data_IF_913797224550
#
_entry.id   IF_913797224550
#
_cell.length_a   1.000
_cell.length_b   1.000
_cell.length_c   1.000
_cell.angle_alpha   90.00
_cell.angle_beta   90.00
_cell.angle_gamma   90.00
#
_symmetry.space_group_name_H-M   'P 1'
#
loop_
_entity.id
_entity.type
_entity.pdbx_description
1 polymer ?
#
# COMPACT_ATOMS: atom_id res chain seq x y z
N UNK A 1 14.95 -15.47 1.96
CA UNK A 1 14.11 -15.86 3.04
C UNK A 1 14.09 -16.31 4.26
N UNK A 2 13.94 -16.02 5.39
CA UNK A 2 13.94 -16.86 6.65
C UNK A 2 13.39 -17.82 6.91
N UNK A 3 13.30 -19.47 6.66
CA UNK A 3 12.09 -20.21 6.35
C UNK A 3 11.19 -20.70 7.96
N UNK A 4 11.75 -20.47 8.75
CA UNK A 4 11.55 -20.61 10.23
C UNK A 4 10.12 -19.32 10.34
N UNK A 5 10.75 -18.10 10.08
CA UNK A 5 8.92 -17.44 9.57
C UNK A 5 8.42 -17.73 9.04
N UNK A 6 8.61 -17.75 7.76
CA UNK A 6 7.74 -18.62 6.65
C UNK A 6 6.87 -19.70 7.32
N UNK A 7 7.68 -20.80 7.73
CA UNK A 7 7.41 -22.26 7.80
C UNK A 7 6.36 -22.01 9.12
N UNK A 8 6.50 -20.80 10.18
CA UNK A 8 6.04 -20.40 11.34
C UNK A 8 4.34 -20.19 11.19
N UNK A 9 4.37 -18.90 10.50
CA UNK A 9 2.87 -18.23 9.93
C UNK A 9 2.49 -19.11 9.48
N UNK A 10 2.59 -20.34 8.38
CA UNK A 10 2.38 -21.13 7.11
C UNK A 10 1.61 -21.88 7.94
N UNK A 11 2.23 -22.70 9.21
CA UNK A 11 1.41 -23.45 10.39
C UNK A 11 0.91 -23.18 11.12
N UNK A 12 0.76 -21.55 11.18
CA UNK A 12 -0.58 -20.86 12.02
C UNK A 12 -2.12 -21.01 11.25
N UNK A 13 -1.79 -20.67 10.00
CA UNK A 13 -2.49 -20.47 8.79
C UNK A 13 -3.17 -21.61 8.67
N UNK A 14 -2.52 -23.26 8.55
CA UNK A 14 -3.22 -24.05 8.36
C UNK A 14 -3.92 -24.61 9.55
N UNK A 15 -3.74 -23.82 10.58
CA UNK A 15 -4.16 -24.24 11.90
C UNK A 15 -5.83 -23.92 12.05
N UNK A 16 -6.30 -22.70 11.26
CA UNK A 16 -7.50 -22.38 11.02
C UNK A 16 -8.23 -21.80 12.03
N UNK A 17 -7.48 -21.14 13.15
CA UNK A 17 -8.39 -21.30 14.63
C UNK A 17 -8.67 -19.64 14.47
N UNK A 18 -9.98 -19.00 15.48
CA UNK A 18 -11.05 -18.56 15.55
C UNK A 18 -10.11 -16.96 15.85
N UNK A 19 -8.81 -17.27 15.84
CA UNK A 19 -8.16 -15.69 16.80
C UNK A 19 -6.73 -15.85 16.20
N UNK A 20 -6.50 -16.13 14.73
CA UNK A 20 -5.34 -16.49 13.63
C UNK A 20 -4.46 -15.38 13.55
N UNK A 21 -5.04 -14.05 13.45
CA UNK A 21 -4.75 -12.78 13.43
C UNK A 21 -3.91 -12.45 14.85
N UNK A 22 -4.54 -12.93 15.86
CA UNK A 22 -3.55 -12.78 17.31
C UNK A 22 -2.34 -13.60 17.16
N UNK A 23 -2.81 -14.96 17.11
CA UNK A 23 -1.61 -16.12 17.00
C UNK A 23 -0.50 -15.96 16.20
N UNK A 24 -0.99 -15.07 14.78
CA UNK A 24 0.57 -14.93 13.96
C UNK A 24 1.04 -13.36 14.69
N UNK A 25 0.05 -12.39 15.22
CA UNK A 25 0.64 -11.45 15.80
C UNK A 25 2.21 -11.74 17.04
N UNK A 26 1.24 -12.85 17.61
CA UNK A 26 2.08 -12.92 19.15
C UNK A 26 3.20 -14.20 18.40
N UNK A 27 2.93 -14.43 17.29
CA UNK A 27 4.39 -15.00 16.51
C UNK A 27 5.34 -14.05 16.95
N UNK A 28 5.03 -13.39 15.66
CA UNK A 28 6.09 -12.04 15.50
C UNK A 28 6.49 -11.09 16.50
N UNK A 29 6.03 -11.01 17.07
CA UNK A 29 6.66 -10.10 18.77
C UNK A 29 7.02 -10.91 18.88
N UNK A 30 7.02 -12.49 19.25
CA UNK A 30 8.44 -13.17 19.85
C UNK A 30 9.29 -13.54 18.94
N UNK A 31 9.35 -13.57 17.67
CA UNK A 31 10.23 -13.47 16.52
C UNK A 31 11.44 -12.41 16.35
N UNK A 32 10.71 -11.20 16.63
CA UNK A 32 11.61 -10.32 16.53
C UNK A 32 12.21 -9.69 17.88
N UNK A 33 11.67 -9.99 18.93
CA UNK A 33 12.24 -10.19 20.18
C UNK A 33 13.56 -10.75 20.06
N UNK A 34 14.15 -11.70 19.47
CA UNK A 34 15.26 -12.50 18.78
C UNK A 34 16.01 -11.97 17.89
N UNK A 35 15.58 -11.55 16.82
CA UNK A 35 15.67 -11.10 15.67
C UNK A 35 15.22 -9.74 15.18
N UNK A 36 15.75 -8.66 15.92
CA UNK A 36 15.28 -7.16 16.20
C UNK A 36 15.68 -6.78 14.60
N UNK A 37 16.82 -7.45 13.93
CA UNK A 37 17.03 -6.88 12.39
C UNK A 37 16.09 -7.55 11.25
N UNK A 38 15.28 -8.01 12.03
CA UNK A 38 14.72 -8.83 10.85
C UNK A 38 13.72 -7.82 10.05
N UNK A 39 14.09 -7.54 8.65
CA UNK A 39 13.15 -6.16 8.05
C UNK A 39 11.87 -7.05 7.93
N UNK A 40 11.66 -8.26 7.06
CA UNK A 40 10.86 -9.10 7.05
C UNK A 40 9.85 -9.15 7.89
N UNK A 41 9.92 -9.48 8.86
CA UNK A 41 9.41 -9.91 10.21
C UNK A 41 8.95 -8.50 10.79
N UNK A 42 9.51 -7.40 10.35
CA UNK A 42 8.74 -5.87 10.88
C UNK A 42 7.69 -5.73 9.87
N UNK A 43 7.86 -5.80 8.53
CA UNK A 43 6.81 -5.69 6.94
C UNK A 43 5.41 -6.43 7.45
N UNK A 44 5.74 -7.39 7.30
CA UNK A 44 5.13 -8.28 8.07
C UNK A 44 3.82 -8.14 9.15
N UNK A 45 4.67 -8.05 10.14
CA UNK A 45 3.64 -7.05 10.75
C UNK A 45 3.34 -6.10 11.00
N UNK A 46 3.75 -5.30 10.64
CA UNK A 46 3.35 -3.71 9.70
C UNK A 46 2.36 -3.67 9.54
N UNK A 47 2.01 -4.88 8.10
CA UNK A 47 0.60 -5.03 7.32
C UNK A 47 -0.46 -5.77 8.20
N UNK A 48 -0.24 -6.52 8.87
CA UNK A 48 -0.78 -7.90 9.78
C UNK A 48 -1.72 -6.80 10.51
N UNK A 49 -0.91 -5.69 11.83
CA UNK A 49 -1.94 -5.15 12.84
C UNK A 49 -2.57 -3.73 12.15
N UNK A 50 -2.37 -3.49 10.67
CA UNK A 50 -2.88 -2.81 9.70
C UNK A 50 -4.54 -2.69 9.54
N UNK A 51 -4.60 -4.09 9.12
CA UNK A 51 -5.80 -4.68 8.91
C UNK A 51 -6.57 -4.88 9.76
N UNK A 52 -8.25 -5.25 9.48
CA UNK A 52 -8.54 -5.49 10.55
C UNK A 52 -8.74 -7.02 10.31
N UNK A 53 -9.02 -7.70 11.70
CA UNK A 53 -9.78 -7.10 12.95
C UNK A 53 -9.02 -6.55 13.75
N UNK A 54 -7.59 -6.77 13.88
CA UNK A 54 -6.26 -5.96 14.41
C UNK A 54 -6.68 -4.34 14.19
N UNK A 55 -6.40 -3.65 13.37
CA UNK A 55 -6.45 -2.40 13.16
C UNK A 55 -5.93 -1.52 14.03
N UNK A 56 -4.31 -2.19 14.46
CA UNK A 56 -3.52 -1.02 15.37
C UNK A 56 -2.46 -0.35 14.44
N UNK A 57 -2.93 0.69 14.27
CA UNK A 57 -2.17 1.95 13.25
C UNK A 57 -1.28 2.16 14.14
N UNK A 58 -1.10 2.52 15.20
CA UNK A 58 0.22 3.00 15.89
C UNK A 58 1.41 1.96 16.04
N UNK A 59 1.07 0.48 16.35
CA UNK A 59 1.86 -0.27 16.18
C UNK A 59 2.61 -0.66 14.75
N UNK A 60 1.27 -0.87 13.73
CA UNK A 60 1.77 -0.39 12.23
C UNK A 60 3.04 0.50 12.03
N UNK A 61 2.52 1.74 12.15
CA UNK A 61 3.67 2.89 11.66
C UNK A 61 4.99 2.77 13.30
N UNK A 62 4.90 2.22 14.31
CA UNK A 62 6.00 1.96 14.85
C UNK A 62 6.93 0.43 13.89
N UNK A 63 6.33 -0.55 13.50
CA UNK A 63 6.83 -1.51 12.70
C UNK A 63 8.06 -0.77 11.57
N UNK A 64 6.94 0.05 11.16
CA UNK A 64 7.64 0.78 9.61
C UNK A 64 8.63 1.71 10.12
N UNK A 65 8.55 2.23 11.17
CA UNK A 65 9.70 3.02 11.36
C UNK A 65 10.89 2.42 12.00
N UNK A 66 10.67 1.38 12.99
CA UNK A 66 11.75 -0.04 13.02
C UNK A 66 12.99 -0.44 11.90
N UNK A 67 11.88 -0.37 10.70
CA UNK A 67 12.60 -0.67 9.12
C UNK A 67 13.07 0.30 8.97
N UNK A 68 13.08 1.35 9.16
CA UNK A 68 13.53 3.22 8.67
C UNK A 68 14.56 3.77 9.64
N UNK A 69 14.70 2.75 10.36
CA UNK A 69 15.98 2.80 11.73
C UNK A 69 17.44 1.55 11.22
N UNK A 70 16.62 0.52 10.86
CA UNK A 70 17.47 -0.65 10.25
C UNK A 70 18.50 -0.13 8.88
N UNK A 71 17.50 0.01 7.68
CA UNK A 71 17.58 0.77 6.37
C UNK A 71 16.71 1.45 6.32
N UNK A 72 17.39 2.63 6.36
CA UNK A 72 16.94 4.34 6.13
C UNK A 72 16.17 4.44 4.54
N UNK A 73 16.54 3.61 3.64
CA UNK A 73 15.85 3.94 1.97
C UNK A 73 15.30 2.58 1.52
N UNK A 74 14.41 1.93 2.84
CA UNK A 74 13.60 0.91 2.52
C UNK A 74 12.92 0.79 1.48
N UNK A 75 12.33 1.21 0.51
CA UNK A 75 11.39 1.53 -0.35
C UNK A 75 10.16 0.86 0.16
N UNK A 76 9.72 -0.16 0.46
CA UNK A 76 8.73 -0.82 0.75
C UNK A 76 7.88 -0.48 2.00
N UNK A 77 8.78 -0.44 3.04
CA UNK A 77 8.41 0.57 4.22
C UNK A 77 7.75 1.85 4.03
N UNK A 78 8.43 2.98 3.57
CA UNK A 78 8.36 4.18 2.66
C UNK A 78 7.05 4.08 2.42
N UNK A 79 6.87 3.58 1.31
CA UNK A 79 5.13 3.27 0.59
C UNK A 79 4.31 2.67 1.67
N UNK A 80 4.21 1.91 2.31
CA UNK A 80 3.39 1.30 2.81
C UNK A 80 3.16 2.51 4.19
N UNK A 81 4.38 3.17 4.89
CA UNK A 81 3.89 4.20 5.95
C UNK A 81 3.37 5.56 4.99
N UNK A 82 3.52 5.25 4.10
CA UNK A 82 3.24 6.79 3.04
C UNK A 82 1.46 6.26 3.02
N UNK A 83 1.15 4.95 2.63
CA UNK A 83 -0.44 4.80 2.47
C UNK A 83 -0.82 4.69 3.82
N UNK A 84 -0.50 4.42 4.91
CA UNK A 84 -1.24 4.46 6.22
C UNK A 84 -1.17 6.01 6.51
N UNK A 85 -0.09 6.82 6.82
CA UNK A 85 -0.06 8.34 7.17
C UNK A 85 -1.66 8.89 6.27
N UNK A 86 -1.65 8.86 4.58
CA UNK A 86 -2.63 9.58 4.15
C UNK A 86 -3.91 8.56 3.91
N UNK A 87 -4.28 7.65 4.70
CA UNK A 87 -5.44 7.09 4.63
C UNK A 87 -6.33 7.43 6.18
N UNK A 88 -5.13 7.29 7.15
CA UNK A 88 -5.40 7.21 8.49
C UNK A 88 -5.54 8.40 8.80
N UNK A 89 -4.91 9.54 8.72
CA UNK A 89 -3.95 11.22 9.27
C UNK A 89 -4.59 11.50 7.73
N UNK A 90 -5.28 11.46 6.97
CA UNK A 90 -4.99 12.48 5.85
C UNK A 90 -3.70 13.24 5.07
N UNK A 91 -2.58 12.81 5.95
CA UNK A 91 -1.74 13.72 5.15
C UNK A 91 -0.31 12.28 5.43
N UNK A 92 0.31 12.57 4.29
CA UNK A 92 1.73 12.42 4.52
C UNK A 92 2.97 13.16 5.35
N UNK A 93 3.81 12.55 6.59
CA UNK A 93 4.32 13.89 6.84
C UNK A 93 5.62 13.97 6.31
N UNK A 94 6.39 14.93 7.07
CA UNK A 94 7.16 15.84 6.16
C UNK A 94 8.82 15.22 6.75
N UNK A 95 8.91 13.84 7.46
CA UNK A 95 9.56 13.29 7.49
C UNK A 95 9.64 12.26 6.55
N UNK A 96 8.64 11.47 6.12
CA UNK A 96 8.38 10.02 5.51
C UNK A 96 8.41 11.13 3.93
N UNK A 97 7.91 12.17 3.79
CA UNK A 97 8.25 12.77 2.55
C UNK A 97 9.29 13.35 2.28
N UNK A 98 10.25 13.58 3.00
CA UNK A 98 11.82 13.82 2.71
C UNK A 98 12.59 12.54 2.55
N UNK A 99 12.23 11.37 3.12
CA UNK A 99 12.57 10.05 2.28
C UNK A 99 12.30 9.53 1.43
N UNK A 100 10.77 9.97 0.90
CA UNK A 100 10.53 9.55 -0.27
C UNK A 100 11.00 10.87 -1.71
N UNK A 101 11.63 12.30 -1.00
CA UNK A 101 12.56 13.06 -1.76
C UNK A 101 13.80 12.37 -2.17
N UNK A 102 14.13 11.73 -0.90
CA UNK A 102 16.01 11.08 -1.03
C UNK A 102 16.29 9.90 -1.36
N UNK A 103 15.31 9.08 -1.39
CA UNK A 103 15.29 7.52 -1.57
C UNK A 103 16.06 7.40 -3.26
N UNK A 104 17.11 7.00 -3.61
CA UNK A 104 17.62 6.57 -5.22
C UNK A 104 16.57 5.64 -5.51
N UNK A 105 15.77 5.47 -6.57
CA UNK A 105 14.98 4.08 -7.36
C UNK A 105 15.41 4.00 -8.60
N UNK A 106 15.90 3.36 -8.73
CA UNK A 106 16.59 2.42 -10.09
C UNK A 106 15.95 2.13 -11.34
N UNK A 107 14.46 1.34 -11.18
CA UNK A 107 13.54 0.78 -11.36
C UNK A 107 12.43 1.80 -12.13
N UNK A 108 11.83 1.29 -12.88
CA UNK A 108 10.82 2.50 -13.51
C UNK A 108 9.32 2.08 -12.62
N UNK A 109 8.98 1.10 -12.44
CA UNK A 109 8.15 1.02 -11.84
C UNK A 109 8.39 1.04 -10.40
N UNK A 110 9.00 1.03 -9.85
CA UNK A 110 9.12 2.01 -7.89
C UNK A 110 9.39 2.86 -8.10
N UNK A 111 9.83 4.08 -9.20
CA UNK A 111 9.93 5.06 -9.50
C UNK A 111 8.55 5.74 -9.57
N UNK A 112 7.85 5.21 -10.05
CA UNK A 112 6.15 5.09 -10.08
C UNK A 112 5.91 5.04 -8.93
N UNK A 113 5.84 4.12 -7.88
CA UNK A 113 5.17 4.20 -7.10
C UNK A 113 5.86 5.03 -5.86
N UNK A 114 6.61 5.48 -6.06
CA UNK A 114 7.77 6.24 -5.49
C UNK A 114 6.67 7.91 -5.77
N UNK A 115 6.74 8.13 -6.92
CA UNK A 115 6.40 9.82 -7.34
C UNK A 115 4.10 9.32 -7.36
N UNK A 116 3.85 8.52 -7.16
CA UNK A 116 2.88 8.06 -5.99
C UNK A 116 1.96 8.83 -4.69
N UNK A 117 3.22 7.81 -4.02
CA UNK A 117 3.55 8.21 -2.42
C UNK A 117 3.78 9.86 -2.18
N UNK A 118 4.63 10.22 -2.96
CA UNK A 118 5.05 11.65 -3.17
C UNK A 118 3.69 12.98 -3.75
N UNK A 119 2.58 11.85 -4.18
CA UNK A 119 1.17 13.01 -4.66
C UNK A 119 0.64 13.02 -3.61
N UNK A 120 0.31 11.88 -2.49
CA UNK A 120 -0.34 12.23 -1.55
C UNK A 120 -0.02 13.22 -0.40
N UNK A 121 0.94 13.64 -0.20
CA UNK A 121 1.43 14.45 0.67
C UNK A 121 1.37 16.08 -0.22
N UNK A 122 1.31 16.17 -1.59
CA UNK A 122 0.53 17.24 -2.11
C UNK A 122 -0.54 17.46 -1.62
N UNK A 123 -1.40 16.44 -2.17
CA UNK A 123 -3.09 16.72 -1.88
C UNK A 123 -3.27 16.85 -0.04
N UNK A 124 -2.54 16.31 0.44
CA UNK A 124 -2.85 17.42 1.90
C UNK A 124 -2.48 18.47 1.96
N UNK A 125 -1.60 19.32 0.96
CA UNK A 125 -1.38 20.57 0.99
C UNK A 125 -2.21 21.28 0.04
N UNK A 126 -3.28 20.68 -0.41
CA UNK A 126 -4.14 21.06 -1.71
C UNK A 126 -3.12 21.77 -2.68
N UNK A 127 -2.37 21.36 -3.25
CA UNK A 127 -1.30 21.50 -4.07
C UNK A 127 -1.03 20.80 -5.68
N UNK A 128 -2.54 20.92 -6.07
CA UNK A 128 -2.99 20.29 -6.96
C UNK A 128 -1.92 20.11 -8.45
N UNK A 129 -0.99 21.76 -8.75
CA UNK A 129 -0.34 21.53 -9.83
C UNK A 129 1.05 20.88 -9.88
N UNK A 130 1.16 20.36 -8.17
CA UNK A 130 2.59 19.44 -8.11
C UNK A 130 2.05 18.24 -8.44
N UNK A 131 0.87 17.66 -7.66
CA UNK A 131 0.25 16.70 -7.75
C UNK A 131 0.53 16.20 -8.73
N UNK A 132 -0.71 16.70 -9.81
CA UNK A 132 -1.25 16.64 -11.04
C UNK A 132 0.23 16.15 -11.65
N UNK A 133 1.68 16.86 -11.86
CA UNK A 133 2.91 16.93 -12.13
C UNK A 133 3.42 15.25 -12.22
N UNK A 134 3.24 15.08 -10.91
CA UNK A 134 3.87 13.91 -10.34
C UNK A 134 2.93 12.63 -10.78
N UNK A 135 1.65 12.96 -10.38
CA UNK A 135 0.64 11.67 -10.87
C UNK A 135 1.12 11.24 -12.74
N UNK A 136 0.70 12.30 -13.30
CA UNK A 136 1.82 12.40 -14.99
C UNK A 136 2.73 11.61 -15.28
N UNK A 137 4.14 11.98 -14.22
CA UNK A 137 5.21 11.01 -14.69
C UNK A 137 4.82 10.08 -13.92
N UNK A 138 4.12 9.60 -12.70
CA UNK A 138 3.56 8.50 -12.21
C UNK A 138 3.23 7.13 -12.82
N UNK A 139 2.20 7.63 -13.67
CA UNK A 139 1.41 6.86 -14.70
C UNK A 139 2.40 6.55 -16.42
N UNK A 140 2.96 7.64 -16.36
CA UNK A 140 4.00 7.57 -17.47
C UNK A 140 5.31 6.05 -17.45
N UNK A 141 6.05 6.50 -16.11
CA UNK A 141 6.28 5.50 -15.90
C UNK A 141 5.85 3.87 -14.82
N UNK A 142 5.02 3.69 -14.65
CA UNK A 142 3.78 2.67 -14.23
C UNK A 142 2.64 2.53 -14.81
N UNK A 143 2.30 2.38 -16.41
CA UNK A 143 1.68 2.57 -17.38
C UNK A 143 0.42 0.91 -17.30
N UNK A 144 0.62 0.20 -15.79
CA UNK A 144 -0.15 -1.27 -15.46
C UNK A 144 -0.43 -0.69 -14.39
N UNK A 145 0.07 0.42 -13.25
CA UNK A 145 -0.95 0.27 -12.14
C UNK A 145 -1.78 1.25 -12.04
N UNK A 146 -2.98 0.35 -11.36
CA UNK A 146 -4.39 1.00 -11.39
C UNK A 146 -4.65 2.18 -11.41
N UNK A 147 -3.83 2.46 -9.39
CA UNK A 147 -4.51 3.46 -8.50
C UNK A 147 -3.48 4.55 -9.32
N UNK A 148 -2.36 4.67 -10.02
CA UNK A 148 -1.58 5.98 -10.67
C UNK A 148 -2.70 6.49 -11.28
N UNK A 149 -3.60 5.96 -12.34
CA UNK A 149 -4.51 6.17 -13.25
C UNK A 149 -5.49 6.42 -12.84
N UNK A 150 -6.42 5.89 -11.55
CA UNK A 150 -7.18 6.04 -10.89
C UNK A 150 -6.98 7.22 -10.22
N UNK A 151 -5.66 7.58 -9.64
CA UNK A 151 -5.96 8.78 -8.48
C UNK A 151 -5.82 10.14 -9.57
N UNK A 152 -5.14 9.95 -10.72
CA UNK A 152 -5.11 11.15 -11.77
C UNK A 152 -6.04 11.56 -12.35
N UNK A 153 -7.14 10.09 -12.78
CA UNK A 153 -8.36 10.57 -12.99
C UNK A 153 -9.18 10.90 -12.36
N UNK A 154 -9.50 10.77 -11.02
CA UNK A 154 -10.32 11.54 -10.06
C UNK A 154 -9.84 12.86 -9.88
N UNK A 155 -8.41 13.57 -9.84
CA UNK A 155 -7.82 14.95 -9.97
C UNK A 155 -8.23 15.34 -10.99
N UNK A 156 -8.39 15.10 -12.45
CA UNK A 156 -8.95 16.03 -12.94
C UNK A 156 -10.20 15.87 -13.50
N UNK A 157 -10.98 14.77 -12.84
CA UNK A 157 -12.67 14.93 -12.77
C UNK A 157 -13.21 16.06 -11.71
N UNK A 158 -12.21 16.17 -10.77
CA UNK A 158 -11.97 17.27 -9.62
C UNK A 158 -11.83 19.02 -10.42
N UNK A 159 -10.86 18.99 -10.80
CA UNK A 159 -10.92 19.63 -11.73
C UNK A 159 -11.82 20.04 -13.01
N UNK A 160 -12.63 19.56 -13.11
CA UNK A 160 -13.45 19.63 -14.21
C UNK A 160 -13.19 19.51 -15.62
N UNK A 161 -12.37 18.27 -15.98
CA UNK A 161 -11.64 17.57 -16.67
C UNK A 161 -12.58 16.57 -17.43
N UNK A 162 -13.44 16.40 -17.20
CA UNK A 162 -14.25 14.97 -16.50
C UNK A 162 -14.08 13.85 -17.72
N UNK A 163 -14.08 14.40 -18.88
CA UNK A 163 -14.11 13.26 -20.17
C UNK A 163 -12.55 12.84 -20.12
N UNK A 164 -11.79 13.66 -19.98
CA UNK A 164 -10.52 12.88 -19.89
C UNK A 164 -10.01 12.15 -18.65
N UNK A 165 -10.76 12.96 -17.37
CA UNK A 165 -10.75 11.46 -16.09
C UNK A 165 -10.89 10.31 -16.11
N UNK A 166 -11.91 9.81 -17.34
CA UNK A 166 -12.90 9.03 -17.13
C UNK A 166 -12.09 8.18 -17.99
N UNK A 167 -11.46 8.53 -19.17
CA UNK A 167 -10.62 7.84 -20.01
C UNK A 167 -9.29 7.08 -19.11
N UNK A 168 -8.75 8.07 -17.99
CA UNK A 168 -7.46 7.49 -17.05
C UNK A 168 -8.20 6.13 -16.51
N UNK A 169 -9.46 6.28 -15.81
CA UNK A 169 -10.13 5.23 -15.08
C UNK A 169 -10.38 4.44 -15.61
N UNK A 170 -11.03 4.37 -17.07
CA UNK A 170 -11.54 3.47 -17.75
C UNK A 170 -9.95 2.26 -18.28
N UNK A 171 -8.97 3.43 -18.80
CA UNK A 171 -7.45 2.53 -18.84
C UNK A 171 -7.24 1.87 -17.55
N UNK A 172 -7.32 2.39 -16.58
CA UNK A 172 -6.69 1.73 -15.29
C UNK A 172 -7.59 0.78 -15.24
N UNK A 173 -8.78 -0.07 -14.71
CA UNK A 173 -9.39 -1.28 -14.90
C UNK A 173 -9.34 -2.16 -15.83
N UNK A 174 -8.63 -2.15 -16.88
CA UNK A 174 -7.87 -2.94 -17.81
C UNK A 174 -6.96 -3.78 -17.48
N UNK A 175 -5.87 -2.81 -16.55
CA UNK A 175 -5.16 -3.54 -15.56
C UNK A 175 -5.31 -4.45 -14.74
N UNK A 176 -6.37 -4.48 -13.65
CA UNK A 176 -6.82 -5.24 -13.13
C UNK A 176 -6.42 -6.37 -13.29
N UNK A 177 -5.61 -7.45 -12.17
CA UNK A 177 -5.32 -8.99 -12.50
C UNK A 177 -5.94 -9.72 -11.87
N UNK A 178 -6.63 -9.17 -11.15
CA UNK A 178 -7.04 -9.96 -9.35
C UNK A 178 -8.60 -8.83 -8.99
N UNK A 179 -9.19 -10.02 -8.97
CA UNK A 179 -10.69 -9.14 -8.07
C UNK A 179 -11.01 -10.38 -6.68
N UNK A 180 -11.06 -9.61 -5.71
CA UNK A 180 -11.19 -10.75 -4.63
C UNK A 180 -12.98 -10.44 -4.08
N UNK A 181 -13.72 -11.78 -4.09
CA UNK A 181 -15.02 -11.88 -3.36
C UNK A 181 -14.69 -11.85 -2.12
N UNK A 182 -15.35 -10.74 -1.84
CA UNK A 182 -15.18 -10.70 0.25
C UNK A 182 -15.60 -11.53 1.15
N UNK A 183 -16.10 -12.99 0.53
CA UNK A 183 -16.54 -14.01 1.44
C UNK A 183 -15.73 -14.88 2.24
N UNK A 184 -14.09 -14.73 0.92
CA UNK A 184 -13.03 -15.90 1.71
C UNK A 184 -11.84 -15.19 2.48
N UNK A 185 -12.06 -14.16 2.92
CA UNK A 185 -10.96 -13.54 4.02
C UNK A 185 -9.80 -14.90 4.74
N UNK A 186 -10.26 -16.05 4.84
CA UNK A 186 -9.55 -16.94 5.69
C UNK A 186 -8.42 -17.65 4.51
N UNK A 187 -8.56 -17.61 3.30
CA UNK A 187 -7.36 -17.88 2.06
C UNK A 187 -6.17 -17.09 2.02
N UNK A 188 -6.32 -15.62 2.49
CA UNK A 188 -5.53 -14.58 2.11
C UNK A 188 -4.54 -14.61 3.73
N UNK A 189 -3.21 -14.62 2.88
CA UNK A 189 -2.24 -14.20 3.72
C UNK A 189 -2.06 -12.76 4.56
N UNK A 190 -2.90 -12.27 5.42
CA UNK A 190 -2.52 -11.28 5.56
C UNK A 190 -1.63 -10.40 6.49
N UNK A 191 -0.36 -11.06 6.46
CA UNK A 191 1.09 -10.94 6.22
C UNK A 191 1.91 -10.95 5.13
N UNK A 192 1.31 -10.80 4.03
CA UNK A 192 2.12 -10.94 3.05
C UNK A 192 1.71 -9.19 2.15
N UNK A 193 2.85 -8.51 2.67
CA UNK A 193 3.36 -6.69 2.63
C UNK A 193 3.40 -7.10 0.97
N UNK A 194 3.82 -7.88 0.38
CA UNK A 194 3.82 -7.53 -1.54
C UNK A 194 2.01 -7.43 -1.58
N UNK A 195 1.50 -8.60 -1.48
CA UNK A 195 -0.06 -8.24 -1.78
C UNK A 195 -0.84 -6.83 -1.18
N UNK A 196 -0.48 -6.80 0.10
CA UNK A 196 -0.83 -5.40 0.59
C UNK A 196 -0.19 -4.34 -0.58
N UNK A 197 0.92 -4.38 -1.05
CA UNK A 197 1.54 -2.91 -2.20
C UNK A 197 0.57 -3.45 -3.71
N UNK A 198 0.36 -4.66 -4.05
CA UNK A 198 -0.35 -4.85 -4.80
C UNK A 198 -2.24 -4.43 -4.73
N UNK A 199 -2.83 -4.74 -3.72
CA UNK A 199 -4.02 -4.18 -3.58
C UNK A 199 -4.13 -2.93 -3.53
N UNK A 200 -3.31 -2.48 -2.10
CA UNK A 200 -3.18 -1.08 -1.51
C UNK A 200 -3.01 -0.05 -2.42
N UNK A 201 -1.55 -0.18 -2.58
CA UNK A 201 -1.28 1.07 -3.54
C UNK A 201 -1.04 0.88 -4.90
N UNK A 202 -0.45 -0.39 -5.73
CA UNK A 202 -0.20 -0.37 -7.52
C UNK A 202 -2.04 -0.73 -7.68
N UNK A 203 -3.07 -1.47 -6.92
CA UNK A 203 -4.75 -1.43 -7.34
C UNK A 203 -4.84 -2.47 -8.46
N UNK A 204 -3.44 -3.14 -8.59
CA UNK A 204 -3.47 -4.37 -9.60
C UNK A 204 -4.60 -5.44 -9.03
N UNK A 205 -4.47 -5.70 -7.94
CA UNK A 205 -5.47 -6.96 -6.90
C UNK A 205 -6.58 -5.59 -6.01
N UNK A 206 -7.62 -5.84 -6.33
CA UNK A 206 -9.12 -5.35 -6.15
C UNK A 206 -9.90 -5.88 -5.50
N UNK A 207 -10.51 -5.60 -4.18
CA UNK A 207 -11.86 -6.40 -3.57
C UNK A 207 -12.98 -5.97 -4.72
N UNK A 208 -13.74 -6.78 -5.01
CA UNK A 208 -15.10 -6.61 -5.52
C UNK A 208 -15.90 -5.17 -5.51
N UNK A 209 -15.87 -4.54 -4.19
CA UNK A 209 -16.32 -3.48 -3.19
C UNK A 209 -15.47 -2.15 -4.02
N UNK A 210 -14.12 -2.23 -4.01
CA UNK A 210 -13.33 -1.21 -4.50
C UNK A 210 -13.31 -1.20 -5.79
N UNK A 211 -13.46 -2.40 -6.92
CA UNK A 211 -13.45 -2.35 -8.06
C UNK A 211 -15.04 -1.58 -8.46
N UNK A 212 -16.23 -1.93 -8.10
CA UNK A 212 -17.18 -1.08 -7.93
C UNK A 212 -17.39 0.47 -8.09
N UNK A 213 -16.80 0.60 -6.53
CA UNK A 213 -16.61 1.79 -6.39
C UNK A 213 -15.67 2.98 -7.79
N UNK A 214 -14.70 2.04 -8.36
CA UNK A 214 -14.38 2.79 -9.11
C UNK A 214 -15.00 2.97 -10.49
N UNK A 215 -15.26 1.51 -10.60
CA UNK A 215 -16.41 1.95 -11.56
C UNK A 215 -18.10 2.92 -11.96
N UNK A 216 -18.00 3.08 -10.56
CA UNK A 216 -18.97 3.92 -10.53
C UNK A 216 -18.93 5.91 -11.16
N UNK A 217 -17.13 6.11 -11.22
CA UNK A 217 -16.49 7.30 -12.18
C UNK A 217 -16.68 7.33 -13.47
N UNK A 218 -17.25 6.08 -14.04
CA UNK A 218 -17.66 5.84 -15.58
C UNK A 218 -18.79 6.30 -16.10
N UNK A 219 -19.62 6.08 -14.73
CA UNK A 219 -21.17 6.30 -15.18
C UNK A 219 -22.08 7.48 -14.78
N UNK A 220 -21.34 8.20 -14.06
CA UNK A 220 -21.67 9.96 -14.32
C UNK A 220 -20.93 10.47 -15.22
#
# INVERSE_FOLDING_TARGET
MDKYLEEGIKNILVQNTENIYEEIENFLDKYLKRNPNCIEAWLRLAVLVFEPPIADYEKSETCLKNVLEIEYDNLQAILILSFIQSVIYGEVTKETFFRLQNIKVHDSELESLQLLAKSWYYESKNMDTQRESLLKKSCNLGPRYVSNHVTLGQLLIQKGMSEKGRLYIKRALQNVKQIYDQVDDHELDHTDYHEFINERIKGIHLTSVTYESIRKYLQK
#
